data_IF_828348846717
#
_entry.id   IF_828348846717
#
_cell.length_a   1.000
_cell.length_b   1.000
_cell.length_c   1.000
_cell.angle_alpha   90.00
_cell.angle_beta   90.00
_cell.angle_gamma   90.00
#
_symmetry.space_group_name_H-M   'P 1'
#
loop_
_entity.id
_entity.type
_entity.pdbx_description
1 polymer ?
#
# COMPACT_ATOMS: atom_id res chain seq x y z
N UNK A 1 28.10 1.47 12.01
CA UNK A 1 27.85 2.17 10.87
C UNK A 1 28.80 1.32 9.28
N UNK A 2 28.10 0.32 8.73
CA UNK A 2 28.58 0.27 7.85
C UNK A 2 29.07 0.99 6.92
N UNK A 3 30.16 0.96 6.41
CA UNK A 3 30.93 1.56 5.25
C UNK A 3 30.50 1.78 3.91
N UNK A 4 30.13 2.83 3.28
CA UNK A 4 29.10 2.80 2.13
C UNK A 4 30.17 1.42 1.22
N UNK A 5 31.34 1.29 1.22
CA UNK A 5 32.15 0.31 0.42
C UNK A 5 31.57 -1.16 0.59
N UNK A 6 32.13 -0.98 1.90
CA UNK A 6 31.14 -2.58 2.72
C UNK A 6 30.15 -2.79 2.47
N UNK A 7 29.07 -2.13 2.48
CA UNK A 7 27.70 -1.92 2.22
C UNK A 7 27.23 -2.68 0.45
N UNK A 8 27.98 -1.75 -0.59
CA UNK A 8 27.96 -2.63 -2.05
C UNK A 8 29.01 -3.77 -2.28
N UNK A 9 29.33 -4.47 -1.23
CA UNK A 9 30.52 -5.82 -1.16
C UNK A 9 29.72 -6.62 -0.86
N UNK A 10 28.81 -6.86 -0.07
CA UNK A 10 27.84 -7.30 0.83
C UNK A 10 26.38 -7.58 -0.19
N UNK A 11 26.01 -6.35 -0.77
CA UNK A 11 24.79 -6.24 -1.99
C UNK A 11 25.44 -6.83 -2.79
N UNK A 12 26.22 -6.75 -3.30
CA UNK A 12 27.45 -7.81 -4.56
C UNK A 12 26.95 -9.35 -4.09
N UNK A 13 27.63 -9.87 -3.17
CA UNK A 13 27.56 -11.10 -2.46
C UNK A 13 26.16 -11.75 -2.26
N UNK A 14 25.00 -10.61 -1.58
CA UNK A 14 23.62 -10.90 -2.12
C UNK A 14 22.89 -10.91 -3.29
N UNK A 15 23.28 -10.24 -4.14
CA UNK A 15 22.74 -10.27 -5.68
C UNK A 15 23.65 -12.02 -6.44
N UNK A 16 24.41 -12.63 -5.97
CA UNK A 16 24.80 -13.65 -6.20
C UNK A 16 24.29 -14.76 -5.61
N UNK A 17 23.07 -13.93 -4.57
CA UNK A 17 22.37 -15.62 -3.98
C UNK A 17 22.75 -15.59 -2.45
N UNK A 18 23.89 -14.76 -2.36
CA UNK A 18 24.02 -14.95 -0.84
C UNK A 18 23.24 -14.55 0.43
N UNK A 19 21.95 -14.28 0.37
CA UNK A 19 20.98 -14.47 1.45
C UNK A 19 20.40 -15.97 1.58
N UNK A 20 20.34 -16.73 0.33
CA UNK A 20 19.57 -18.28 0.41
C UNK A 20 20.46 -19.02 0.54
N UNK A 21 21.61 -18.71 0.59
CA UNK A 21 22.99 -20.13 0.38
C UNK A 21 24.26 -19.14 0.49
N UNK A 22 25.75 -20.09 1.16
CA UNK A 22 26.99 -19.51 0.98
C UNK A 22 26.95 -19.24 -0.70
N UNK A 23 28.00 -18.05 -0.89
CA UNK A 23 28.13 -17.97 -2.23
C UNK A 23 30.08 -18.18 -2.56
N UNK A 24 30.94 -18.98 -2.95
CA UNK A 24 32.09 -19.17 -3.70
C UNK A 24 32.42 -18.17 -4.36
N UNK A 25 33.62 -16.95 -4.12
CA UNK A 25 33.72 -16.18 -5.22
C UNK A 25 35.31 -16.06 -4.69
N UNK A 26 36.16 -15.52 -5.85
CA UNK A 26 37.02 -14.83 -6.01
C UNK A 26 37.54 -13.89 -5.34
N UNK A 27 38.25 -13.25 -4.72
CA UNK A 27 38.70 -11.70 -4.35
C UNK A 27 38.94 -11.00 -5.88
N UNK A 28 39.52 -11.54 -6.60
CA UNK A 28 39.97 -11.04 -7.75
C UNK A 28 38.37 -10.51 -8.44
N UNK A 29 37.94 -11.34 -8.66
CA UNK A 29 36.21 -11.24 -9.78
C UNK A 29 35.00 -10.20 -9.10
N UNK A 30 35.23 -10.16 -7.60
CA UNK A 30 34.55 -9.17 -6.58
C UNK A 30 35.04 -7.81 -7.14
N UNK A 31 36.46 -8.14 -7.05
CA UNK A 31 37.10 -6.64 -6.66
C UNK A 31 36.78 -5.94 -8.22
N UNK A 32 37.01 -6.55 -9.37
CA UNK A 32 36.64 -6.22 -10.95
C UNK A 32 34.91 -6.08 -10.89
N UNK A 33 34.24 -6.72 -10.58
CA UNK A 33 33.18 -6.17 -10.68
C UNK A 33 32.80 -4.67 -9.79
N UNK A 34 33.43 -4.78 -8.98
CA UNK A 34 32.81 -3.76 -7.83
C UNK A 34 33.83 -1.73 -8.41
N UNK A 35 34.87 -2.22 -9.53
CA UNK A 35 35.57 -1.23 -9.48
C UNK A 35 36.38 -1.01 -8.65
N UNK A 36 36.79 -2.33 -7.80
CA UNK A 36 38.11 -2.44 -6.94
C UNK A 36 39.17 -3.50 -6.97
N UNK A 37 40.35 -2.61 -6.72
CA UNK A 37 41.93 -3.25 -6.65
C UNK A 37 41.98 -4.43 -5.76
N UNK A 38 42.00 -5.53 -5.91
CA UNK A 38 42.53 -6.40 -5.43
C UNK A 38 42.29 -7.02 -4.17
N UNK A 39 43.02 -5.71 -3.57
CA UNK A 39 43.87 -5.69 -2.23
C UNK A 39 42.56 -4.72 -1.46
N UNK A 40 42.10 -3.66 -2.11
CA UNK A 40 40.62 -3.49 -1.75
C UNK A 40 39.64 -4.13 -1.29
N UNK A 41 39.73 -5.03 -2.29
CA UNK A 41 38.29 -6.09 -2.21
C UNK A 41 38.91 -7.12 -1.29
N UNK A 42 39.94 -7.26 -0.65
CA UNK A 42 40.71 -8.35 0.04
C UNK A 42 39.83 -7.85 1.47
N UNK A 43 40.57 -6.70 1.35
CA UNK A 43 40.43 -5.37 2.99
C UNK A 43 38.90 -4.99 2.95
N UNK A 44 37.69 -5.25 2.47
CA UNK A 44 36.27 -5.08 2.60
C UNK A 44 35.75 -6.40 3.07
N UNK A 45 36.55 -7.33 1.98
CA UNK A 45 35.97 -8.67 2.87
C UNK A 45 35.99 -9.18 4.35
N UNK A 46 37.27 -8.65 4.84
CA UNK A 46 38.21 -8.63 6.14
C UNK A 46 37.07 -7.85 6.88
N UNK A 47 36.87 -6.43 6.14
CA UNK A 47 36.13 -5.60 7.10
C UNK A 47 35.00 -6.07 7.37
N UNK A 48 34.01 -6.50 6.49
CA UNK A 48 32.68 -7.06 6.55
C UNK A 48 32.88 -8.68 7.62
N UNK A 49 33.81 -9.61 7.66
CA UNK A 49 33.80 -10.49 8.95
C UNK A 49 34.13 -10.03 9.80
N UNK A 50 34.91 -8.99 10.24
CA UNK A 50 35.38 -8.15 11.48
C UNK A 50 34.17 -7.72 11.96
N UNK A 51 33.24 -7.06 11.67
CA UNK A 51 31.55 -6.87 11.73
C UNK A 51 30.51 -7.27 12.10
N UNK A 52 30.79 -8.52 11.72
CA UNK A 52 29.80 -9.90 11.79
C UNK A 52 29.46 -10.04 10.75
N UNK A 53 29.55 -9.28 9.77
CA UNK A 53 28.20 -9.12 8.61
C UNK A 53 28.45 -10.21 7.52
N UNK A 54 29.35 -11.01 7.59
CA UNK A 54 29.75 -12.50 6.62
C UNK A 54 30.62 -13.30 7.66
N UNK A 55 30.36 -14.59 6.79
CA UNK A 55 31.25 -15.29 7.75
C UNK A 55 32.20 -15.94 6.26
N UNK A 56 33.20 -16.22 6.66
CA UNK A 56 34.05 -16.74 5.28
C UNK A 56 34.62 -18.31 5.70
N UNK A 57 35.63 -18.93 4.77
CA UNK A 57 35.90 -20.16 4.57
C UNK A 57 36.75 -20.20 3.57
N UNK A 58 38.35 -19.93 3.62
CA UNK A 58 39.10 -19.68 2.94
C UNK A 58 39.75 -21.34 2.07
N UNK A 59 39.49 -21.39 0.67
CA UNK A 59 40.29 -22.55 -0.01
C UNK A 59 41.44 -22.04 -0.83
N UNK A 60 41.73 -23.16 -1.51
CA UNK A 60 42.98 -22.95 -2.27
C UNK A 60 42.66 -21.90 -3.86
N UNK A 61 41.22 -22.46 -4.20
CA UNK A 61 40.96 -21.49 -5.74
C UNK A 61 40.29 -20.34 -5.26
N UNK A 62 39.80 -19.86 -3.87
CA UNK A 62 38.64 -18.70 -3.46
C UNK A 62 38.43 -19.13 -2.08
N UNK A 63 37.18 -18.28 -2.06
CA UNK A 63 36.56 -18.39 -0.74
C UNK A 63 35.18 -18.68 -0.34
N UNK A 64 34.28 -19.56 0.20
CA UNK A 64 32.71 -19.37 0.50
C UNK A 64 32.65 -18.43 1.44
N UNK A 65 31.37 -17.63 1.14
CA UNK A 65 31.11 -16.39 2.36
C UNK A 65 29.59 -16.85 2.24
N UNK A 66 29.03 -16.84 3.43
CA UNK A 66 27.74 -16.80 3.80
C UNK A 66 27.54 -15.12 4.60
N UNK A 67 26.52 -14.54 3.68
CA UNK A 67 25.87 -13.61 4.95
C UNK A 67 25.26 -14.21 6.17
N UNK A 68 25.42 -13.17 7.29
CA UNK A 68 24.94 -13.49 8.49
C UNK A 68 23.32 -12.75 8.79
N UNK A 69 22.73 -13.14 9.62
CA UNK A 69 22.09 -11.64 10.14
C UNK A 69 21.82 -10.66 10.07
N UNK A 70 23.29 -10.22 10.72
CA UNK A 70 23.23 -8.83 10.55
C UNK A 70 23.96 -8.19 9.37
N UNK A 71 24.61 -8.87 8.40
CA UNK A 71 24.45 -8.63 7.10
C UNK A 71 23.36 -8.39 6.41
N UNK A 72 22.18 -9.40 6.51
CA UNK A 72 21.05 -9.51 5.79
C UNK A 72 20.52 -7.65 6.08
N UNK A 73 20.51 -7.88 7.84
CA UNK A 73 19.74 -6.52 8.63
C UNK A 73 20.43 -5.16 7.88
N UNK A 74 21.98 -4.95 7.76
CA UNK A 74 22.07 -3.78 7.06
C UNK A 74 21.83 -3.67 5.78
N UNK A 75 21.81 -4.70 4.82
CA UNK A 75 21.19 -4.91 4.01
C UNK A 75 19.20 -4.37 3.51
N UNK A 76 18.36 -4.91 4.78
CA UNK A 76 17.08 -4.34 4.95
C UNK A 76 17.20 -3.06 5.19
N UNK A 77 17.89 -2.22 6.39
CA UNK A 77 17.97 -1.37 6.56
C UNK A 77 18.02 0.12 5.00
N UNK A 78 19.19 -0.19 4.22
CA UNK A 78 19.47 0.46 3.36
C UNK A 78 18.60 0.23 2.55
N UNK A 79 17.89 -0.92 2.06
CA UNK A 79 16.43 -0.82 1.63
C UNK A 79 15.22 -0.31 2.21
N UNK A 80 15.23 0.11 3.71
CA UNK A 80 14.51 0.62 4.04
C UNK A 80 14.10 2.10 4.03
N UNK A 81 16.10 2.68 3.64
CA UNK A 81 15.83 4.33 3.40
C UNK A 81 15.71 4.45 1.74
N UNK A 82 15.82 3.74 0.96
CA UNK A 82 15.30 3.37 -0.34
C UNK A 82 13.96 3.80 -0.63
N UNK A 83 13.16 3.16 0.69
CA UNK A 83 11.85 3.12 0.45
C UNK A 83 10.88 3.81 0.99
N UNK A 84 11.78 5.24 2.06
CA UNK A 84 11.69 6.22 2.33
C UNK A 84 11.50 7.05 1.44
N UNK A 85 12.66 7.12 0.54
CA UNK A 85 13.36 7.81 -0.40
C UNK A 85 12.37 8.03 -1.73
N UNK A 86 11.99 6.50 -1.97
CA UNK A 86 11.56 6.65 -3.89
C UNK A 86 10.40 5.32 -3.27
N UNK A 87 10.06 4.55 -2.63
CA UNK A 87 8.83 4.04 -2.54
C UNK A 87 7.65 5.09 -2.18
N UNK A 88 6.61 4.51 -3.10
CA UNK A 88 5.42 5.59 -3.19
C UNK A 88 5.26 6.02 -1.80
N UNK A 89 5.12 6.86 -1.16
CA UNK A 89 4.21 6.89 0.59
C UNK A 89 3.12 7.24 -0.77
N UNK A 90 2.34 5.88 -0.42
CA UNK A 90 0.54 5.93 -0.69
C UNK A 90 0.14 6.92 -0.09
N UNK A 91 0.03 8.35 0.29
CA UNK A 91 -0.36 9.54 0.88
C UNK A 91 -1.65 9.13 1.17
N UNK A 92 -1.65 8.31 2.48
CA UNK A 92 -2.76 7.48 3.35
C UNK A 92 -3.38 9.46 3.76
N UNK A 93 -4.64 9.05 3.05
CA UNK A 93 -5.53 10.44 3.72
C UNK A 93 -6.58 9.68 4.94
N UNK A 94 -6.41 10.17 6.06
CA UNK A 94 -7.76 10.17 6.95
C UNK A 94 -9.11 10.97 7.18
N UNK A 95 -10.09 10.62 6.48
CA UNK A 95 -11.15 11.96 6.87
C UNK A 95 -12.31 11.33 7.91
N UNK A 96 -12.23 12.08 8.87
CA UNK A 96 -12.79 11.89 9.80
C UNK A 96 -14.86 12.35 9.95
N UNK A 97 -15.55 11.97 10.14
CA UNK A 97 -17.05 12.58 10.16
C UNK A 97 -17.75 11.50 11.28
N UNK A 98 -19.00 12.06 11.10
CA UNK A 98 -19.95 11.69 11.78
C UNK A 98 -21.20 10.75 11.34
N UNK A 99 -21.89 9.73 11.57
CA UNK A 99 -22.66 8.67 11.03
C UNK A 99 -24.22 9.43 10.71
N UNK A 100 -24.61 9.37 9.82
CA UNK A 100 -26.09 10.07 9.63
C UNK A 100 -27.31 9.21 8.64
N UNK A 101 -28.43 9.17 9.20
CA UNK A 101 -29.38 8.82 8.27
C UNK A 101 -29.25 9.21 7.01
N UNK A 102 -29.67 8.61 5.92
CA UNK A 102 -30.20 9.50 4.84
C UNK A 102 -31.99 8.96 4.40
N UNK A 103 -32.09 9.26 3.33
CA UNK A 103 -33.45 8.89 3.11
C UNK A 103 -33.58 7.46 2.38
N UNK A 104 -33.06 6.89 2.89
CA UNK A 104 -32.66 4.89 2.68
C UNK A 104 -32.62 4.85 0.98
N UNK A 105 -32.85 5.49 -0.03
CA UNK A 105 -32.58 5.60 -1.19
C UNK A 105 -31.72 4.75 -1.72
N UNK A 106 -30.48 4.82 -0.70
CA UNK A 106 -29.13 3.50 -1.48
C UNK A 106 -29.08 2.41 -1.40
N UNK A 107 -30.07 1.86 -0.79
CA UNK A 107 -30.20 0.37 -0.66
C UNK A 107 -31.21 -0.14 -1.51
N UNK A 108 -31.77 0.75 -2.38
CA UNK A 108 -32.57 0.76 -3.39
C UNK A 108 -31.44 0.52 -5.36
N UNK A 109 -30.62 1.31 -4.85
CA UNK A 109 -29.68 1.28 -5.43
C UNK A 109 -28.67 0.26 -6.07
N UNK A 110 -27.82 0.22 -4.63
CA UNK A 110 -26.95 -0.88 -4.44
C UNK A 110 -27.66 -2.63 -4.73
N UNK A 111 -28.78 -2.60 -4.10
CA UNK A 111 -29.64 -3.90 -4.41
C UNK A 111 -29.72 -4.05 -6.41
N UNK A 112 -29.50 -2.86 -7.21
CA UNK A 112 -29.65 -3.28 -8.60
C UNK A 112 -28.32 -4.08 -8.98
N UNK A 113 -29.00 -5.65 -9.71
CA UNK A 113 -27.70 -6.05 -10.17
C UNK A 113 -26.60 -5.29 -11.40
N UNK A 114 -26.94 -5.31 -12.09
CA UNK A 114 -25.93 -3.86 -13.13
C UNK A 114 -25.12 -3.68 -12.26
N UNK A 115 -25.59 -2.95 -10.83
CA UNK A 115 -24.41 -1.34 -10.09
C UNK A 115 -23.65 -3.39 -9.16
N UNK A 116 -24.18 -4.02 -8.67
CA UNK A 116 -23.70 -5.09 -7.98
C UNK A 116 -23.05 -5.86 -8.45
N UNK A 117 -22.79 -6.36 -9.44
CA UNK A 117 -21.69 -6.82 -10.77
C UNK A 117 -20.84 -6.34 -11.08
N UNK A 118 -20.71 -4.39 -11.03
CA UNK A 118 -19.28 -3.63 -11.46
C UNK A 118 -19.12 -3.60 -10.66
N UNK A 119 -19.50 -3.34 -8.82
CA UNK A 119 -19.00 -2.73 -7.56
C UNK A 119 -17.98 -4.26 -7.95
N UNK A 120 -18.61 -5.82 -7.42
CA UNK A 120 -17.90 -6.78 -7.11
C UNK A 120 -16.75 -6.90 -8.54
N UNK A 121 -16.60 -6.46 -9.38
CA UNK A 121 -15.92 -6.22 -10.43
C UNK A 121 -14.48 -5.40 -10.40
N UNK A 122 -15.20 -4.51 -9.43
CA UNK A 122 -14.01 -2.71 -9.63
C UNK A 122 -13.44 -2.80 -8.08
N UNK A 123 -14.23 -3.48 -6.97
CA UNK A 123 -14.18 -3.05 -5.26
C UNK A 123 -13.63 -4.99 -4.85
N UNK A 124 -13.65 -5.82 -5.57
CA UNK A 124 -13.74 -7.04 -5.44
C UNK A 124 -14.86 -7.40 -4.41
N UNK A 125 -15.66 -7.14 -4.35
CA UNK A 125 -16.68 -7.09 -3.15
C UNK A 125 -18.32 -6.52 -4.00
N UNK A 126 -19.61 -7.74 -3.47
CA UNK A 126 -20.97 -6.96 -3.61
C UNK A 126 -21.58 -6.24 -2.50
N UNK A 127 -21.78 -4.86 -2.70
CA UNK A 127 -22.23 -3.84 -1.71
C UNK A 127 -23.06 -4.84 -1.05
N UNK A 128 -23.14 -4.26 0.21
CA UNK A 128 -24.49 -4.39 1.03
C UNK A 128 -25.41 -3.31 0.51
N UNK A 129 -27.01 -4.23 0.72
CA UNK A 129 -27.99 -3.60 0.39
C UNK A 129 -28.35 -2.08 1.23
N UNK A 130 -27.45 -1.27 0.77
CA UNK A 130 -27.04 0.52 1.21
C UNK A 130 -25.95 1.16 1.75
N UNK A 131 -25.94 2.16 1.98
CA UNK A 131 -24.99 3.15 1.48
C UNK A 131 -24.94 3.90 3.67
N UNK A 132 -23.60 3.77 3.80
CA UNK A 132 -23.07 4.31 4.71
C UNK A 132 -23.22 5.94 4.58
N UNK A 133 -23.75 6.86 5.36
CA UNK A 133 -23.70 8.32 5.46
C UNK A 133 -22.66 8.86 6.35
N UNK A 134 -21.72 9.52 5.86
CA UNK A 134 -20.66 10.39 6.77
C UNK A 134 -20.80 11.75 6.75
N UNK A 135 -21.12 12.85 7.65
CA UNK A 135 -21.14 14.09 7.49
C UNK A 135 -19.73 14.57 7.86
N UNK A 136 -18.44 14.92 7.12
CA UNK A 136 -17.39 15.03 7.56
C UNK A 136 -17.04 16.13 8.42
N UNK A 137 -16.15 15.93 9.32
CA UNK A 137 -15.79 17.23 10.12
C UNK A 137 -15.42 18.22 9.20
N UNK A 138 -15.30 19.84 9.65
CA UNK A 138 -14.85 21.00 9.13
C UNK A 138 -13.61 20.97 8.38
N UNK A 139 -12.32 19.85 9.58
CA UNK A 139 -10.74 19.75 8.71
C UNK A 139 -11.21 18.67 7.81
N UNK A 140 -11.71 17.65 7.95
CA UNK A 140 -12.25 16.73 6.72
C UNK A 140 -12.67 17.07 5.89
N UNK A 141 -13.46 18.31 5.56
CA UNK A 141 -14.42 19.35 4.29
C UNK A 141 -13.08 19.57 3.71
N UNK A 142 -12.03 20.46 4.13
CA UNK A 142 -11.11 20.98 3.27
C UNK A 142 -10.26 20.16 2.87
N UNK A 143 -9.74 18.65 3.71
CA UNK A 143 -8.90 17.66 3.22
C UNK A 143 -9.59 16.70 1.99
N UNK A 144 -11.12 16.47 2.25
CA UNK A 144 -11.96 15.81 0.98
C UNK A 144 -11.69 16.27 -0.79
N UNK A 145 -10.49 17.82 -0.96
CA UNK A 145 -10.20 18.08 -2.35
C UNK A 145 -9.10 17.11 -2.49
N UNK A 146 -8.29 16.43 -1.53
CA UNK A 146 -7.23 15.65 -2.20
C UNK A 146 -7.83 14.39 -2.23
N UNK A 147 -9.11 13.80 -2.26
CA UNK A 147 -9.72 12.51 -2.94
C UNK A 147 -9.13 13.00 -4.21
N UNK A 148 -9.35 14.07 -4.93
CA UNK A 148 -9.17 14.07 -6.78
C UNK A 148 -7.96 13.55 -7.00
N UNK A 149 -6.91 13.31 -5.86
CA UNK A 149 -5.56 12.87 -6.45
C UNK A 149 -5.34 11.37 -6.40
N UNK A 150 -6.35 10.43 -6.11
CA UNK A 150 -6.77 9.28 -5.70
C UNK A 150 -7.01 8.38 -7.02
N UNK A 151 -7.16 7.09 -7.20
CA UNK A 151 -7.46 6.59 -7.99
C UNK A 151 -9.13 6.07 -8.18
N UNK A 152 -9.85 6.84 -8.83
CA UNK A 152 -10.98 6.56 -8.84
C UNK A 152 -11.40 5.84 -10.17
N UNK A 153 -12.56 5.02 -9.59
CA UNK A 153 -13.11 4.04 -10.51
C UNK A 153 -14.16 4.72 -11.02
N UNK A 154 -14.61 4.15 -12.53
CA UNK A 154 -16.23 4.23 -13.01
C UNK A 154 -16.99 3.57 -12.96
N UNK A 155 -17.76 3.17 -12.32
CA UNK A 155 -19.40 2.40 -12.60
C UNK A 155 -20.20 2.77 -13.32
N UNK A 156 -20.41 1.96 -14.46
CA UNK A 156 -20.97 3.10 -15.59
C UNK A 156 -22.45 2.66 -15.44
N UNK A 157 -23.33 3.99 -16.00
CA UNK A 157 -24.91 4.29 -16.10
C UNK A 157 -25.34 3.17 -17.07
N UNK A 158 -26.70 2.57 -17.01
CA UNK A 158 -27.35 1.39 -17.47
C UNK A 158 -28.80 1.83 -17.72
N UNK A 159 -29.52 1.36 -19.09
CA UNK A 159 -30.98 1.45 -18.43
C UNK A 159 -31.58 0.02 -18.00
N UNK A 160 -32.82 0.35 -17.12
CA UNK A 160 -33.76 -1.13 -17.01
C UNK A 160 -35.05 -0.49 -16.62
N UNK A 161 -35.94 -1.39 -17.50
CA UNK A 161 -37.26 -1.15 -17.29
C UNK A 161 -37.91 0.26 -17.17
N UNK A 162 -37.00 0.88 -18.45
CA UNK A 162 -37.55 2.37 -18.75
C UNK A 162 -37.19 3.63 -18.41
N UNK A 163 -36.11 3.42 -17.29
CA UNK A 163 -35.62 3.97 -16.28
C UNK A 163 -33.85 4.21 -16.81
N UNK A 164 -33.70 5.43 -17.21
CA UNK A 164 -31.80 5.55 -17.06
C UNK A 164 -31.26 5.99 -15.77
N UNK A 165 -30.14 4.68 -15.19
CA UNK A 165 -29.56 5.25 -14.31
C UNK A 165 -28.20 5.59 -14.59
N UNK A 166 -27.25 7.05 -13.66
CA UNK A 166 -25.96 7.59 -14.26
C UNK A 166 -24.97 7.04 -13.68
N UNK A 167 -24.05 7.32 -14.00
CA UNK A 167 -22.54 6.82 -13.38
C UNK A 167 -22.26 7.45 -12.27
N UNK A 168 -21.51 6.55 -11.39
CA UNK A 168 -21.42 6.78 -10.55
C UNK A 168 -19.51 6.58 -9.90
N UNK A 169 -18.61 7.51 -9.90
CA UNK A 169 -17.59 7.65 -9.19
C UNK A 169 -17.55 6.82 -7.78
N UNK A 170 -16.19 5.58 -7.90
CA UNK A 170 -16.14 4.94 -7.11
C UNK A 170 -14.28 5.50 -6.88
N UNK A 171 -14.43 5.32 -5.03
CA UNK A 171 -12.77 5.61 -4.58
C UNK A 171 -12.57 4.62 -3.97
N UNK A 172 -11.73 3.44 -3.85
CA UNK A 172 -11.45 2.70 -3.17
C UNK A 172 -10.72 3.38 -1.43
N UNK A 173 -11.80 2.85 -0.49
CA UNK A 173 -10.76 3.48 0.86
C UNK A 173 -10.97 1.95 2.10
N UNK A 174 -10.83 2.27 2.97
CA UNK A 174 -11.10 1.38 4.14
C UNK A 174 -11.90 2.14 5.40
N UNK A 175 -12.29 1.23 5.87
CA UNK A 175 -13.31 1.80 7.44
C UNK A 175 -13.09 0.65 8.77
N UNK A 176 -11.68 1.36 9.36
CA UNK A 176 -10.90 -0.09 10.10
C UNK A 176 -10.20 -0.84 9.04
N UNK A 177 -10.60 -2.25 9.29
CA UNK A 177 -10.01 -3.12 8.70
C UNK A 177 -10.73 -3.96 7.04
N UNK A 178 -12.31 -2.93 7.14
CA UNK A 178 -12.94 -2.99 6.20
C UNK A 178 -13.12 -2.61 4.65
N UNK A 179 -12.55 -3.77 3.56
CA UNK A 179 -12.94 -2.49 2.35
C UNK A 179 -13.77 -2.06 1.93
N UNK A 180 -14.53 -0.89 1.68
CA UNK A 180 -15.31 -0.27 1.32
C UNK A 180 -14.81 0.89 -0.08
N UNK A 181 -15.92 1.27 -0.68
CA UNK A 181 -15.74 2.05 -1.98
C UNK A 181 -16.40 3.90 -1.36
N UNK A 182 -15.77 4.91 -1.26
CA UNK A 182 -16.24 6.21 -1.28
C UNK A 182 -17.13 6.27 -2.57
N UNK A 183 -18.85 6.82 -2.65
CA UNK A 183 -19.16 6.65 -3.86
C UNK A 183 -19.59 8.49 -4.19
N UNK A 184 -19.36 8.96 -4.99
CA UNK A 184 -20.14 9.90 -5.68
C UNK A 184 -20.97 10.43 -6.66
N UNK A 185 -22.22 10.16 -7.19
CA UNK A 185 -23.50 10.40 -7.96
C UNK A 185 -22.55 11.28 -9.12
N UNK A 186 -22.72 10.86 -10.08
CA UNK A 186 -22.80 12.06 -11.25
C UNK A 186 -23.62 13.24 -11.27
N UNK A 187 -23.77 13.96 -10.16
CA UNK A 187 -24.92 14.74 -10.14
C UNK A 187 -23.93 16.08 -9.82
N UNK A 188 -24.29 17.02 -10.05
CA UNK A 188 -23.56 18.29 -9.80
C UNK A 188 -23.84 19.29 -8.68
N UNK A 189 -24.93 18.95 -7.80
CA UNK A 189 -25.12 19.67 -6.57
C UNK A 189 -25.34 18.60 -5.13
N UNK A 190 -24.02 17.65 -5.21
CA UNK A 190 -24.07 16.59 -3.70
C UNK A 190 -22.72 17.54 -2.81
N UNK A 191 -23.31 17.70 -1.65
CA UNK A 191 -23.08 18.29 -0.66
C UNK A 191 -21.23 17.86 -0.40
N UNK A 192 -20.70 18.94 -0.17
CA UNK A 192 -18.92 19.10 0.72
C UNK A 192 -18.69 18.47 1.83
N UNK A 193 -19.61 18.04 2.64
CA UNK A 193 -19.21 17.36 3.74
C UNK A 193 -20.18 16.09 3.71
N UNK A 194 -20.95 15.58 2.95
CA UNK A 194 -22.04 14.17 2.70
C UNK A 194 -20.81 13.65 2.16
N UNK A 195 -20.35 12.10 2.59
CA UNK A 195 -19.61 11.25 2.13
C UNK A 195 -20.46 9.66 1.75
N UNK A 196 -21.04 9.15 1.21
CA UNK A 196 -21.42 7.68 1.23
C UNK A 196 -20.41 6.78 0.75
N UNK A 197 -20.47 5.82 1.99
CA UNK A 197 -20.09 4.90 1.56
C UNK A 197 -20.57 3.45 1.32
N UNK A 198 -20.29 2.63 0.62
CA UNK A 198 -20.33 1.50 0.10
C UNK A 198 -19.85 0.04 0.79
N UNK A 199 -19.85 -0.81 1.08
CA UNK A 199 -19.30 -2.19 1.76
C UNK A 199 -19.69 -3.10 1.74
N UNK A 200 -19.43 -4.59 1.94
CA UNK A 200 -19.26 -5.72 1.90
C UNK A 200 -20.41 -6.35 2.86
N UNK A 201 -21.17 -5.49 4.01
CA UNK A 201 -21.83 -5.43 5.19
C UNK A 201 -22.24 -4.45 5.40
N UNK A 202 -23.70 -4.40 6.54
CA UNK A 202 -24.13 -3.73 7.02
C UNK A 202 -23.28 -2.66 8.08
N UNK A 203 -22.34 -1.88 7.96
CA UNK A 203 -21.45 -1.31 9.10
C UNK A 203 -21.95 -0.99 10.75
N UNK A 204 -23.40 0.09 10.28
CA UNK A 204 -23.77 0.21 11.24
C UNK A 204 -24.09 -0.79 12.51
N UNK A 205 -24.72 -2.32 11.73
CA UNK A 205 -24.66 -3.12 12.82
C UNK A 205 -23.32 -4.16 13.13
N UNK A 206 -22.36 -3.75 11.99
CA UNK A 206 -20.99 -4.78 12.55
C UNK A 206 -20.28 -4.00 13.71
N UNK A 207 -20.57 -2.40 13.91
CA UNK A 207 -19.94 -1.84 14.47
C UNK A 207 -20.76 -0.95 15.29
N UNK A 208 -22.30 -0.96 15.65
CA UNK A 208 -23.17 -1.10 16.45
C UNK A 208 -23.02 0.89 16.14
N UNK A 209 -22.95 1.29 15.34
CA UNK A 209 -22.81 2.94 14.97
C UNK A 209 -24.59 3.21 14.81
N UNK A 210 -24.76 4.69 15.52
CA UNK A 210 -25.94 5.06 15.55
C UNK A 210 -25.64 6.51 15.02
N UNK A 211 -26.99 7.23 14.58
CA UNK A 211 -26.92 9.16 14.97
C UNK A 211 -25.48 9.39 15.08
N UNK A 212 -24.55 10.59 14.67
CA UNK A 212 -23.89 11.07 15.66
C UNK A 212 -22.47 10.57 16.30
N UNK A 213 -22.37 9.07 15.89
CA UNK A 213 -21.12 8.51 16.09
C UNK A 213 -19.94 8.83 15.38
N UNK A 214 -18.82 8.80 15.90
CA UNK A 214 -17.45 8.95 15.26
C UNK A 214 -16.79 8.22 14.28
N UNK A 215 -16.35 8.46 12.93
CA UNK A 215 -15.78 7.26 12.20
C UNK A 215 -14.64 7.75 11.28
N UNK A 216 -13.60 7.43 10.95
CA UNK A 216 -12.85 7.28 10.51
C UNK A 216 -12.33 6.63 9.06
N UNK A 217 -12.01 7.36 7.50
CA UNK A 217 -12.46 6.62 6.76
C UNK A 217 -10.27 6.73 6.19
N UNK A 218 -9.93 5.71 5.52
CA UNK A 218 -8.48 5.54 5.21
C UNK A 218 -8.75 5.49 3.86
N UNK A 219 -7.80 6.58 3.05
CA UNK A 219 -7.66 6.06 1.20
C UNK A 219 -6.38 6.10 1.30
N UNK A 220 -5.83 5.44 0.10
CA UNK A 220 -5.04 5.42 -0.50
C UNK A 220 -4.66 6.70 -1.69
N UNK A 221 -4.06 7.35 -1.16
CA UNK A 221 -3.77 8.39 -2.79
C UNK A 221 -3.18 8.13 -3.76
#
# INVERSE_FOLDING_TARGET
MVSPEDLECIKRIALMGGLNAPVFLKTLSLGSELGFSPQTASRRLRSLEQQELITRVLGTDGQQVTITSNGEDALKQEYCDYYRLFGRQEKKLTLAGTVQSGLGEGAYYMSLVPYANQFQDLLGFTPFPGTLNIKLTPGSIIQRKRLSGGKWLTVQGFESEGRTFGEVRCLPCFIRDIPCGIIIPGRTHYPEELLEIVSPEGLRKKFSLEDGDEIAIEVTL
#
